data_IF_362372608809
#
_entry.id   IF_362372608809
#
_cell.length_a   1.000
_cell.length_b   1.000
_cell.length_c   1.000
_cell.angle_alpha   90.00
_cell.angle_beta   90.00
_cell.angle_gamma   90.00
#
_symmetry.space_group_name_H-M   'P 1'
#
loop_
_entity.id
_entity.type
_entity.pdbx_description
1 polymer ?
#
# COMPACT_ATOMS: atom_id res chain seq x y z
N UNK A 1 0.94 -39.62 -34.04
CA UNK A 1 1.84 -38.73 -33.42
C UNK A 1 1.88 -37.31 -33.16
N UNK A 2 1.58 -36.33 -34.80
CA UNK A 2 1.63 -34.82 -34.47
C UNK A 2 0.12 -34.44 -34.07
N UNK A 3 -0.80 -35.12 -34.16
CA UNK A 3 -2.21 -34.70 -33.44
C UNK A 3 -1.98 -34.61 -31.23
N UNK A 4 -1.20 -35.36 -30.68
CA UNK A 4 -1.03 -35.89 -29.69
C UNK A 4 -0.59 -34.96 -29.12
N UNK A 5 0.73 -34.23 -30.06
CA UNK A 5 1.91 -33.17 -29.85
C UNK A 5 1.30 -32.07 -29.53
N UNK A 6 -0.31 -31.72 -30.26
CA UNK A 6 -0.46 -30.39 -30.54
C UNK A 6 -1.91 -30.18 -29.06
N UNK A 7 -2.44 -31.70 -28.96
CA UNK A 7 -3.16 -31.89 -27.49
C UNK A 7 -2.28 -31.17 -26.29
N UNK A 8 -1.41 -32.42 -26.50
CA UNK A 8 -0.80 -31.66 -25.08
C UNK A 8 0.00 -30.44 -24.55
N UNK A 9 0.07 -29.30 -26.28
CA UNK A 9 0.55 -28.13 -26.25
C UNK A 9 -0.68 -27.45 -25.57
N UNK A 10 -1.88 -28.20 -26.16
CA UNK A 10 -2.76 -27.42 -25.90
C UNK A 10 -3.25 -27.27 -24.33
N UNK A 11 -2.95 -28.70 -23.80
CA UNK A 11 -3.54 -28.63 -22.48
C UNK A 11 -2.19 -27.67 -21.88
N UNK A 12 -0.95 -27.95 -22.16
CA UNK A 12 -0.18 -26.49 -21.18
C UNK A 12 -0.62 -25.40 -21.20
N UNK A 13 -1.39 -24.49 -22.19
CA UNK A 13 -1.44 -23.59 -22.99
C UNK A 13 -2.44 -23.01 -21.77
N UNK A 14 -3.45 -23.64 -21.74
CA UNK A 14 -4.73 -23.66 -20.76
C UNK A 14 -4.88 -23.60 -18.99
N UNK A 15 -3.46 -24.03 -19.01
CA UNK A 15 -2.80 -23.93 -17.76
C UNK A 15 -2.42 -22.59 -17.47
N UNK A 16 -2.21 -21.89 -18.41
CA UNK A 16 -1.04 -20.77 -17.83
C UNK A 16 -2.66 -19.57 -17.85
N UNK A 17 -3.62 -19.92 -18.23
CA UNK A 17 -4.80 -18.98 -18.41
C UNK A 17 -5.48 -19.18 -16.59
N UNK A 18 -5.32 -19.67 -15.88
CA UNK A 18 -5.55 -19.80 -14.36
C UNK A 18 -4.74 -18.92 -13.69
N UNK A 19 -4.15 -17.83 -13.98
CA UNK A 19 -3.88 -16.61 -13.05
C UNK A 19 -5.24 -16.55 -12.46
N UNK A 20 -5.05 -16.70 -10.65
CA UNK A 20 -5.84 -16.05 -9.76
C UNK A 20 -5.77 -14.34 -9.92
N UNK A 21 -7.38 -13.95 -10.15
CA UNK A 21 -7.10 -12.25 -9.83
C UNK A 21 -6.89 -11.96 -8.12
N UNK A 22 -5.81 -10.98 -7.99
CA UNK A 22 -5.42 -10.35 -7.03
C UNK A 22 -6.49 -10.22 -5.94
N UNK A 23 -6.27 -11.02 -4.84
CA UNK A 23 -7.13 -10.76 -3.38
C UNK A 23 -7.48 -9.61 -3.30
N UNK A 24 -8.22 -9.06 -2.30
CA UNK A 24 -8.73 -7.89 -1.84
C UNK A 24 -7.10 -7.56 -1.22
N UNK A 25 -7.03 -8.36 -0.28
CA UNK A 25 -5.59 -8.20 0.67
C UNK A 25 -4.33 -7.36 0.11
N UNK A 26 -4.45 -8.35 -1.40
CA UNK A 26 -3.49 -7.95 -2.27
C UNK A 26 -3.02 -6.48 -2.79
N UNK A 27 -4.41 -6.14 -3.19
CA UNK A 27 -5.13 -4.98 -3.76
C UNK A 27 -5.02 -3.74 -2.61
N UNK A 28 -5.42 -3.97 -1.51
CA UNK A 28 -5.14 -3.31 -0.06
C UNK A 28 -3.53 -2.60 0.32
N UNK A 29 -2.90 -4.02 -0.25
CA UNK A 29 -1.40 -3.89 0.76
C UNK A 29 -0.72 -2.96 -0.36
N UNK A 30 -0.85 -3.26 -1.58
CA UNK A 30 -0.29 -2.69 -2.87
C UNK A 30 -0.48 -1.00 -2.92
N UNK A 31 -1.97 -0.82 -2.57
CA UNK A 31 -2.44 0.61 -2.62
C UNK A 31 -1.86 1.46 -0.92
N UNK A 32 -1.60 0.57 0.02
CA UNK A 32 -0.90 1.22 1.59
C UNK A 32 -0.06 1.45 0.35
N UNK A 33 1.07 0.11 0.31
CA UNK A 33 2.47 0.85 0.05
C UNK A 33 2.63 1.55 -0.86
N UNK A 34 1.97 1.84 -1.88
CA UNK A 34 1.94 3.18 -2.52
C UNK A 34 1.77 4.65 -2.25
N UNK A 35 0.97 4.78 -1.20
CA UNK A 35 0.55 5.93 -0.55
C UNK A 35 2.03 6.16 -0.09
N UNK A 36 2.41 4.90 1.48
CA UNK A 36 3.81 5.42 2.00
C UNK A 36 4.75 6.05 1.09
N UNK A 37 4.57 5.26 -0.27
CA UNK A 37 6.01 5.97 -1.02
C UNK A 37 6.36 7.04 -1.18
N UNK A 38 4.80 7.55 -1.69
CA UNK A 38 4.52 8.97 -1.61
C UNK A 38 4.67 9.78 -0.83
N UNK A 39 4.85 9.47 0.62
CA UNK A 39 5.12 10.01 1.90
C UNK A 39 6.87 10.03 1.99
N UNK A 40 7.41 8.84 1.67
CA UNK A 40 9.16 8.66 1.98
C UNK A 40 9.40 9.43 0.93
N UNK A 41 9.07 9.57 -0.61
CA UNK A 41 9.20 10.34 -1.39
C UNK A 41 9.23 12.35 -1.00
N UNK A 42 8.40 12.58 -0.28
CA UNK A 42 8.39 13.71 0.05
C UNK A 42 6.94 14.52 -0.73
N UNK A 43 6.20 13.88 -1.13
CA UNK A 43 4.97 14.03 -1.75
C UNK A 43 3.79 13.69 -1.15
N UNK A 44 3.93 14.49 -0.08
CA UNK A 44 2.65 14.51 1.20
C UNK A 44 1.81 14.76 0.27
N UNK A 45 1.49 15.54 -0.77
CA UNK A 45 0.13 16.02 -1.22
C UNK A 45 -0.71 14.38 -1.57
N UNK A 46 -0.37 13.57 -2.61
CA UNK A 46 -0.55 12.23 -3.18
C UNK A 46 -0.47 11.32 -1.74
N UNK A 47 0.27 11.38 -0.66
CA UNK A 47 -0.14 10.62 0.41
C UNK A 47 -1.20 11.09 1.33
N UNK A 48 -1.54 12.17 1.59
CA UNK A 48 -2.52 12.69 2.14
C UNK A 48 -3.79 12.83 1.21
N UNK A 49 -3.99 12.69 -0.10
CA UNK A 49 -5.35 12.20 -1.23
C UNK A 49 -5.48 10.60 -1.13
N UNK A 50 -4.58 10.23 -0.26
CA UNK A 50 -4.79 8.89 -0.02
C UNK A 50 -5.68 7.76 0.65
N UNK A 51 -6.17 9.56 1.27
CA UNK A 51 -6.89 9.37 2.93
C UNK A 51 -8.44 9.73 2.13
N UNK A 52 -9.22 8.48 2.98
CA UNK A 52 -10.63 8.85 2.49
C UNK A 52 -11.25 10.13 2.54
N UNK A 53 -10.46 10.66 4.11
CA UNK A 53 -11.05 12.15 4.37
C UNK A 53 -10.31 13.50 3.73
N UNK A 54 -9.73 13.28 2.57
CA UNK A 54 -9.16 14.26 1.99
C UNK A 54 -9.35 15.44 1.31
N UNK A 55 -10.99 14.92 0.87
CA UNK A 55 -11.71 15.94 0.11
C UNK A 55 -12.43 16.61 0.53
N UNK A 56 -12.61 16.86 1.85
CA UNK A 56 -14.11 17.45 3.44
C UNK A 56 -12.84 18.33 4.08
N UNK A 57 -11.54 18.37 3.69
CA UNK A 57 -10.51 19.03 4.39
C UNK A 57 -10.38 20.51 3.95
N UNK A 58 -10.22 21.43 4.80
CA UNK A 58 -9.91 23.17 4.47
C UNK A 58 -8.71 22.82 3.93
N UNK A 59 -8.75 24.15 3.09
CA UNK A 59 -7.19 24.50 2.93
C UNK A 59 -6.12 24.45 3.97
N UNK A 60 -6.67 25.44 5.28
CA UNK A 60 -5.65 25.71 6.32
C UNK A 60 -5.29 24.34 6.88
N UNK A 61 -6.02 23.28 6.90
CA UNK A 61 -5.94 22.15 7.82
C UNK A 61 -4.95 21.12 6.84
N UNK A 62 -5.60 20.70 5.93
CA UNK A 62 -4.80 20.29 4.69
C UNK A 62 -3.22 20.79 4.57
N UNK A 63 -2.65 22.12 4.76
CA UNK A 63 -1.21 22.99 5.15
C UNK A 63 -0.40 22.10 6.47
N UNK A 64 -1.28 22.56 7.27
CA UNK A 64 -1.14 22.09 8.42
C UNK A 64 -0.53 20.38 8.67
N UNK A 65 -1.51 19.47 7.99
CA UNK A 65 -1.25 17.64 7.79
C UNK A 65 0.46 17.42 6.99
N UNK A 66 0.00 18.53 5.94
CA UNK A 66 1.26 18.61 5.22
C UNK A 66 2.61 19.29 6.07
N UNK A 67 2.89 19.76 6.72
CA UNK A 67 3.73 20.42 7.05
C UNK A 67 4.34 19.35 8.42
N UNK A 68 3.12 18.42 8.80
CA UNK A 68 3.50 17.38 9.69
C UNK A 68 3.75 16.53 9.11
N UNK A 69 3.84 15.95 8.47
CA UNK A 69 4.02 15.12 7.55
C UNK A 69 6.11 15.11 7.14
N UNK A 70 5.84 16.80 6.78
CA UNK A 70 7.19 17.56 6.25
C UNK A 70 8.45 17.09 7.89
N UNK A 71 7.76 17.77 8.65
CA UNK A 71 8.05 17.27 10.33
C UNK A 71 8.50 15.91 10.36
N UNK A 72 7.75 14.87 10.52
CA UNK A 72 7.63 13.79 10.83
C UNK A 72 9.16 12.84 10.39
N UNK A 73 9.05 13.10 8.77
CA UNK A 73 10.31 12.97 8.34
C UNK A 73 12.02 13.28 8.34
N UNK A 74 11.51 14.47 8.61
CA UNK A 74 12.72 15.18 9.55
C UNK A 74 13.42 14.89 10.52
N UNK A 75 12.71 14.33 11.27
CA UNK A 75 12.38 14.01 12.74
C UNK A 75 13.31 12.21 12.56
N UNK A 76 12.79 11.46 11.89
CA UNK A 76 12.95 10.68 11.27
C UNK A 76 14.37 10.35 11.02
N UNK A 77 14.67 11.03 9.91
CA UNK A 77 16.17 11.43 9.39
C UNK A 77 16.98 11.79 10.48
N UNK A 78 16.83 12.93 11.23
CA UNK A 78 17.62 12.59 12.91
C UNK A 78 17.49 11.21 13.28
N UNK A 79 16.83 10.99 13.87
CA UNK A 79 16.42 9.69 14.99
C UNK A 79 16.86 8.27 14.21
N UNK A 80 16.71 8.23 13.22
CA UNK A 80 16.98 6.61 12.57
C UNK A 80 17.76 6.76 11.33
N UNK A 81 18.26 7.60 10.67
CA UNK A 81 18.61 7.83 9.50
C UNK A 81 17.80 8.01 8.20
N UNK A 82 16.52 8.12 8.51
CA UNK A 82 15.47 8.11 7.56
C UNK A 82 14.85 6.85 7.47
N UNK A 83 13.33 7.24 6.72
CA UNK A 83 12.72 5.55 5.74
C UNK A 83 13.11 5.24 4.61
N UNK A 84 13.88 4.04 4.07
CA UNK A 84 14.47 3.64 3.38
C UNK A 84 14.03 3.34 2.49
N UNK A 85 13.17 2.53 3.34
CA UNK A 85 12.54 1.23 2.25
C UNK A 85 11.03 0.88 2.92
N UNK A 86 9.72 0.76 2.35
CA UNK A 86 8.58 0.33 3.21
C UNK A 86 8.11 -0.71 2.01
N UNK A 87 8.00 -2.30 2.86
CA UNK A 87 7.89 -3.79 2.86
C UNK A 87 6.41 -3.26 3.37
N UNK A 88 5.43 -4.74 2.41
CA UNK A 88 4.64 -5.07 2.63
C UNK A 88 4.68 -6.37 3.55
N UNK A 89 4.55 -6.65 4.87
CA UNK A 89 4.81 -7.40 5.89
C UNK A 89 3.11 -8.57 5.45
N UNK A 90 2.20 -8.08 5.85
CA UNK A 90 1.03 -8.98 5.80
C UNK A 90 -0.36 -7.89 5.92
N UNK A 91 -1.39 -8.61 5.16
CA UNK A 91 -2.83 -8.16 5.25
C UNK A 91 -4.44 -8.95 5.60
N UNK A 92 -4.64 -8.57 6.11
CA UNK A 92 -6.18 -9.13 6.69
C UNK A 92 -7.19 -8.29 6.52
N UNK A 93 -8.68 -8.65 6.04
CA UNK A 93 -9.49 -8.44 6.40
C UNK A 93 -10.58 -8.95 7.86
N UNK A 94 -11.13 -7.96 8.48
CA UNK A 94 -12.01 -8.03 9.65
C UNK A 94 -13.45 -8.11 9.20
N UNK A 95 -14.37 -8.55 9.08
CA UNK A 95 -15.58 -9.13 8.44
C UNK A 95 -16.66 -8.07 9.44
N UNK A 96 -16.18 -7.76 10.56
CA UNK A 96 -17.11 -6.98 11.88
C UNK A 96 -16.50 -5.44 11.34
N UNK A 97 -15.62 -4.89 10.55
CA UNK A 97 -14.92 -3.66 10.76
C UNK A 97 -14.91 -3.46 9.65
N UNK A 98 -15.38 -3.64 8.11
CA UNK A 98 -15.56 -3.75 6.86
C UNK A 98 -14.16 -2.90 6.35
N UNK A 99 -13.45 -3.27 7.10
CA UNK A 99 -12.21 -2.73 6.51
C UNK A 99 -10.78 -4.00 6.42
N UNK A 100 -9.65 -3.38 5.39
CA UNK A 100 -8.47 -4.20 5.44
C UNK A 100 -7.39 -4.02 6.23
N UNK A 101 -6.89 -4.40 7.29
CA UNK A 101 -5.65 -4.01 8.11
C UNK A 101 -4.38 -4.49 6.94
N UNK A 102 -3.71 -3.41 6.87
CA UNK A 102 -2.34 -3.73 5.67
C UNK A 102 -1.13 -3.52 6.91
N UNK A 103 -0.45 -4.27 7.33
CA UNK A 103 0.95 -4.42 7.81
C UNK A 103 1.91 -4.02 6.90
N UNK A 104 2.44 -2.64 7.34
CA UNK A 104 3.57 -2.21 6.00
C UNK A 104 4.83 -2.40 7.45
N UNK A 105 5.81 -2.55 6.60
CA UNK A 105 7.40 -2.29 7.51
C UNK A 105 8.21 -1.25 6.97
N UNK A 106 8.42 -0.47 7.77
CA UNK A 106 9.28 0.54 7.85
C UNK A 106 10.89 0.32 8.51
N UNK A 107 11.58 0.46 6.97
CA UNK A 107 12.89 -0.12 7.19
C UNK A 107 13.75 1.24 7.30
N UNK A 108 14.52 1.49 8.07
CA UNK A 108 14.97 2.92 8.80
C UNK A 108 16.85 2.81 8.25
N UNK A 109 17.53 3.99 7.80
CA UNK A 109 18.78 3.80 7.82
C UNK A 109 19.85 3.45 8.77
N UNK A 110 19.10 3.17 10.14
CA UNK A 110 20.23 2.75 10.83
C UNK A 110 20.16 1.62 11.17
N UNK A 111 19.10 0.63 10.44
CA UNK A 111 19.33 -0.82 10.12
C UNK A 111 17.65 -1.18 11.46
N UNK A 112 17.47 -0.61 11.11
CA UNK A 112 16.05 -0.47 12.54
C UNK A 112 14.70 -0.46 11.60
N UNK A 113 13.49 -1.42 11.82
CA UNK A 113 12.36 -1.92 11.45
C UNK A 113 11.09 -1.56 12.42
N UNK A 114 10.26 -1.01 11.61
CA UNK A 114 9.16 -0.35 12.53
C UNK A 114 7.92 -1.04 11.68
N UNK A 115 6.98 -1.70 12.45
CA UNK A 115 5.19 -2.58 11.70
C UNK A 115 4.43 -1.28 12.06
N UNK A 116 4.04 -0.63 11.11
CA UNK A 116 2.81 -0.08 11.29
C UNK A 116 1.70 -0.50 9.96
N UNK A 117 0.04 -0.31 11.55
CA UNK A 117 -0.98 -0.89 10.35
C UNK A 117 -1.79 0.35 10.26
N UNK A 118 -2.02 -0.35 8.42
CA UNK A 118 -2.79 0.70 7.67
C UNK A 118 -4.24 0.19 7.55
N UNK A 119 -5.12 0.79 8.09
CA UNK A 119 -6.97 0.26 7.73
C UNK A 119 -7.29 1.15 6.87
N UNK A 120 -7.47 -0.16 5.61
CA UNK A 120 -7.67 -0.05 3.78
C UNK A 120 -9.15 -0.05 4.01
N UNK A 121 -9.69 1.02 3.09
CA UNK A 121 -11.05 0.81 2.42
C UNK A 121 -11.56 0.62 1.26
N UNK A 122 -11.97 0.29 0.61
CA UNK A 122 -12.45 -0.09 -0.82
C UNK A 122 -13.31 1.24 -0.81
N UNK A 123 -12.96 2.65 -1.61
CA UNK A 123 -13.71 4.03 -1.48
C UNK A 123 -14.42 4.24 -3.31
N UNK A 124 -15.14 4.23 -3.55
CA UNK A 124 -15.23 4.61 -5.04
C UNK A 124 -14.80 3.79 -6.51
N UNK A 125 -14.27 2.28 -5.80
CA UNK A 125 -13.62 1.58 -6.38
C UNK A 125 -12.34 1.75 -6.13
N UNK A 126 -11.57 2.77 -5.47
CA UNK A 126 -10.52 2.70 -5.22
C UNK A 126 -9.96 2.11 -3.65
N UNK A 127 -9.24 1.70 -3.28
CA UNK A 127 -8.66 1.65 -1.94
C UNK A 127 -7.83 2.69 -1.58
N UNK A 128 -8.00 3.06 -0.47
CA UNK A 128 -7.78 4.39 0.16
C UNK A 128 -7.59 4.17 1.79
N UNK A 129 -6.56 4.51 2.89
CA UNK A 129 -6.50 5.02 4.02
C UNK A 129 -7.60 4.88 4.86
N UNK A 130 -8.65 4.96 5.26
CA UNK A 130 -9.05 5.26 6.27
C UNK A 130 -9.39 6.53 7.61
#
# INVERSE_FOLDING_TARGET
MRRLVYLVLLVFLVQWAACSSPTKEELASLAAKGYYQHLIDGDYDHFLEGRVMADSLSDDYRSQLIDGYAQFLAQQQKARGGINEVRISRAFTDSTQQYTSVLLMLCYGDSTTEEVVVPMVEHNGRWMMK
#
